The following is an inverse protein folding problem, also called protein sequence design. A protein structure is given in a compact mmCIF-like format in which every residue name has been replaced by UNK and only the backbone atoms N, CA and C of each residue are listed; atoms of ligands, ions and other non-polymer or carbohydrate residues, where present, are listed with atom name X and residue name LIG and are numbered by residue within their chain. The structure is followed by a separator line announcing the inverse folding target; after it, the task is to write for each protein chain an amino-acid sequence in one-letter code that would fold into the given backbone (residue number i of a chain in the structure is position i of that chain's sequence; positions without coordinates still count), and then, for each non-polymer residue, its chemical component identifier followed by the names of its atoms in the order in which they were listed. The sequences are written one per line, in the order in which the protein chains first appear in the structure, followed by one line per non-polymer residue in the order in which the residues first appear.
data_IF_623269883325
#
_entry.id   IF_623269883325
#
_cell.length_a   1.000
_cell.length_b   1.000
_cell.length_c   1.000
_cell.angle_alpha   90.00
_cell.angle_beta   90.00
_cell.angle_gamma   90.00
#
_symmetry.space_group_name_H-M   'P 1'
#
loop_
_entity.id
_entity.type
_entity.pdbx_description
1 polymer ?
#
# COMPACT_ATOMS: atom_id res chain seq x y z
N UNK A 1 -10.43 -4.23 -3.94
CA UNK A 1 -9.29 -5.04 -4.39
C UNK A 1 -9.56 -4.36 -6.29
N UNK A 2 -8.07 -4.82 -6.21
CA UNK A 2 -7.90 -4.63 -7.89
C UNK A 2 -6.51 -5.74 -7.19
N UNK A 3 -7.09 -6.56 -8.37
CA UNK A 3 -5.68 -7.92 -9.15
C UNK A 3 -5.43 -7.73 -10.91
N UNK A 4 -4.23 -8.01 -10.64
CA UNK A 4 -3.55 -8.03 -12.27
C UNK A 4 -2.84 -8.98 -12.38
N UNK A 5 -2.78 -10.11 -13.44
CA UNK A 5 -1.90 -10.67 -13.84
C UNK A 5 -1.52 -10.39 -15.66
N UNK A 6 -0.31 -11.19 -16.34
CA UNK A 6 0.01 -11.60 -17.37
C UNK A 6 -1.20 -12.06 -17.86
N UNK A 7 -1.22 -11.66 -19.26
CA UNK A 7 -1.59 -12.72 -20.12
C UNK A 7 -1.87 -14.06 -19.88
N UNK A 8 -0.44 -14.65 -19.97
CA UNK A 8 -0.03 -16.00 -19.93
C UNK A 8 -0.28 -16.92 -19.17
N UNK A 9 -1.08 -15.95 -17.77
CA UNK A 9 -1.73 -16.45 -16.54
C UNK A 9 -3.37 -16.21 -16.37
N UNK A 10 -3.94 -16.22 -17.43
CA UNK A 10 -5.26 -15.67 -17.69
C UNK A 10 -6.18 -17.32 -17.63
N UNK A 11 -5.47 -17.92 -18.19
CA UNK A 11 -6.78 -19.30 -17.98
C UNK A 11 -5.64 -20.58 -16.69
N UNK A 12 -5.46 -19.79 -16.39
CA UNK A 12 -5.16 -20.01 -14.52
C UNK A 12 -5.83 -19.37 -14.00
N UNK A 13 -6.34 -18.19 -14.03
CA UNK A 13 -7.72 -17.13 -13.05
C UNK A 13 -6.93 -16.73 -12.30
N UNK A 14 -5.68 -16.34 -12.40
CA UNK A 14 -4.88 -16.04 -11.64
C UNK A 14 -5.17 -14.65 -10.52
N UNK A 15 -5.49 -13.74 -11.61
CA UNK A 15 -5.93 -12.36 -11.00
C UNK A 15 -7.31 -12.54 -10.19
N UNK A 16 -8.39 -13.78 -10.56
CA UNK A 16 -9.66 -13.84 -10.39
C UNK A 16 -9.23 -14.77 -8.72
N UNK A 17 -8.28 -15.75 -8.81
CA UNK A 17 -8.07 -16.11 -7.56
C UNK A 17 -7.70 -15.33 -6.56
N UNK A 18 -6.67 -14.54 -6.60
CA UNK A 18 -5.99 -13.87 -5.73
C UNK A 18 -7.26 -12.62 -5.23
N UNK A 19 -7.87 -11.96 -5.99
CA UNK A 19 -9.30 -11.14 -5.83
C UNK A 19 -10.36 -11.82 -4.98
N UNK A 20 -10.65 -13.03 -5.06
CA UNK A 20 -11.60 -14.26 -4.27
C UNK A 20 -11.15 -14.03 -3.02
N UNK A 21 -9.63 -15.00 -3.00
CA UNK A 21 -9.21 -14.74 -1.86
C UNK A 21 -9.21 -13.80 -0.82
N UNK A 22 -8.76 -12.71 -1.26
CA UNK A 22 -8.83 -11.17 -0.34
C UNK A 22 -10.00 -10.92 0.26
N UNK A 23 -11.29 -11.16 -0.78
CA UNK A 23 -12.88 -10.90 -0.03
C UNK A 23 -13.12 -11.86 0.59
N UNK A 24 -12.61 -13.42 0.62
CA UNK A 24 -12.96 -14.15 1.86
C UNK A 24 -12.25 -14.34 2.40
N UNK A 25 -11.37 -13.62 2.80
CA UNK A 25 -10.35 -12.80 4.20
C UNK A 25 -10.58 -11.79 4.71
N UNK A 26 -11.21 -10.76 3.67
CA UNK A 26 -12.00 -9.38 4.45
C UNK A 26 -13.47 -9.69 4.40
N UNK A 27 -14.33 -10.38 4.36
CA UNK A 27 -15.36 -10.53 3.81
C UNK A 27 -16.46 -9.74 4.96
N UNK A 28 -16.11 -9.26 6.41
CA UNK A 28 -16.43 -8.27 7.10
C UNK A 28 -16.78 -6.94 6.89
N UNK A 29 -15.47 -6.63 6.03
CA UNK A 29 -15.42 -5.21 5.41
C UNK A 29 -16.31 -5.26 4.14
N UNK A 30 -16.83 -6.14 3.45
CA UNK A 30 -17.37 -6.17 2.37
C UNK A 30 -17.00 -6.08 1.17
N UNK A 31 -15.37 -6.10 1.00
CA UNK A 31 -14.63 -5.51 0.14
C UNK A 31 -15.18 -5.62 -1.68
N UNK A 32 -15.10 -4.66 -2.45
CA UNK A 32 -15.55 -4.86 -3.66
C UNK A 32 -14.16 -5.10 -4.48
N UNK A 33 -14.21 -5.99 -5.92
CA UNK A 33 -12.86 -6.58 -6.43
C UNK A 33 -13.71 -6.37 -7.69
N UNK A 34 -12.14 -6.13 -8.33
CA UNK A 34 -11.85 -6.24 -9.71
C UNK A 34 -10.78 -6.89 -10.40
N UNK A 35 -10.83 -7.60 -11.60
CA UNK A 35 -9.80 -8.31 -12.22
C UNK A 35 -9.26 -8.01 -13.26
N UNK A 36 -7.81 -8.61 -14.08
CA UNK A 36 -7.73 -8.15 -15.56
C UNK A 36 -6.69 -8.97 -15.34
N UNK A 37 -6.59 -9.31 -17.09
CA UNK A 37 -5.03 -10.43 -17.44
C UNK A 37 -4.94 -8.92 -18.61
N UNK A 38 -3.54 -8.63 -18.39
CA UNK A 38 -2.63 -7.48 -19.09
C UNK A 38 -1.64 -8.10 -20.02
N UNK A 39 -1.34 -7.73 -21.25
CA UNK A 39 -0.72 -7.98 -22.27
C UNK A 39 1.19 -7.67 -21.36
N UNK A 40 2.02 -8.52 -21.30
CA UNK A 40 3.08 -7.95 -20.62
C UNK A 40 4.43 -8.62 -21.25
N UNK A 41 5.96 -8.18 -21.14
CA UNK A 41 7.11 -8.99 -21.48
C UNK A 41 7.28 -10.16 -20.61
N UNK A 42 6.75 -9.78 -19.22
CA UNK A 42 7.19 -11.06 -18.41
C UNK A 42 6.02 -11.34 -17.57
N UNK A 43 6.24 -12.51 -17.14
CA UNK A 43 5.49 -12.90 -16.29
C UNK A 43 5.05 -12.71 -14.87
N UNK A 44 3.73 -12.32 -14.64
CA UNK A 44 3.61 -11.63 -13.24
C UNK A 44 2.08 -11.32 -13.06
N UNK A 45 2.25 -11.10 -11.84
CA UNK A 45 0.55 -10.69 -11.02
C UNK A 45 0.90 -10.04 -10.00
N UNK A 46 0.10 -9.46 -9.09
CA UNK A 46 -0.12 -8.05 -8.16
C UNK A 46 -1.27 -8.54 -7.59
N UNK A 47 -1.60 -7.92 -6.39
CA UNK A 47 -2.85 -7.86 -5.71
C UNK A 47 -2.32 -6.73 -5.05
N UNK A 48 -3.88 -5.72 -4.91
CA UNK A 48 -3.45 -3.92 -4.29
C UNK A 48 -4.79 -4.03 -4.18
N UNK A 49 -4.99 -3.57 -2.51
CA UNK A 49 -5.89 -3.41 -1.28
C UNK A 49 -5.97 -1.86 -1.22
N UNK A 50 -7.40 -1.91 -0.92
CA UNK A 50 -7.04 -0.02 -0.38
C UNK A 50 -8.36 0.17 -0.01
N UNK A 51 -8.91 1.08 1.28
CA UNK A 51 -10.01 1.40 1.84
C UNK A 51 -9.84 3.00 1.63
N UNK A 52 -11.04 3.88 1.55
CA UNK A 52 -11.23 4.97 1.73
C UNK A 52 -11.33 5.26 2.69
N UNK A 53 -10.84 6.32 3.80
CA UNK A 53 -11.22 6.76 5.46
C UNK A 53 -12.52 7.63 5.28
N UNK A 54 -12.69 8.71 5.99
CA UNK A 54 -14.06 8.98 6.41
C UNK A 54 -13.83 9.77 5.57
N UNK A 55 -15.31 10.17 5.36
CA UNK A 55 -15.45 10.88 3.76
C UNK A 55 -15.38 12.86 4.59
N UNK A 56 -14.72 12.83 3.73
CA UNK A 56 -13.94 14.01 3.81
C UNK A 56 -14.02 15.26 1.70
N UNK A 57 -13.10 16.53 1.97
CA UNK A 57 -12.67 17.31 0.57
C UNK A 57 -11.37 16.11 0.04
N UNK A 58 -10.47 15.67 1.39
CA UNK A 58 -9.58 14.68 1.05
C UNK A 58 -9.17 13.65 1.52
N UNK A 59 -10.29 12.43 1.24
CA UNK A 59 -10.29 11.27 2.24
C UNK A 59 -8.70 10.63 1.78
N UNK A 60 -7.66 10.10 3.31
CA UNK A 60 -7.09 9.43 3.29
C UNK A 60 -7.09 8.05 2.86
N UNK A 61 -6.34 7.45 2.02
CA UNK A 61 -6.90 6.01 1.58
C UNK A 61 -5.23 5.05 2.27
N UNK A 62 -5.97 3.92 2.67
CA UNK A 62 -5.00 3.10 3.57
C UNK A 62 -4.66 1.70 2.57
N UNK A 63 -3.31 1.64 1.98
CA UNK A 63 -3.46 0.44 0.97
C UNK A 63 -2.57 -0.61 1.19
N UNK A 64 -2.31 -1.64 0.52
CA UNK A 64 -1.91 -2.59 1.18
C UNK A 64 -1.53 -3.62 -0.32
N UNK A 65 -0.42 -4.22 -0.82
CA UNK A 65 -0.13 -4.91 -2.14
C UNK A 65 0.68 -6.34 -1.71
N UNK A 66 0.20 -7.12 -2.70
CA UNK A 66 1.28 -7.82 -2.79
C UNK A 66 1.65 -8.87 -4.39
N UNK A 67 2.69 -9.03 -4.58
CA UNK A 67 3.41 -9.39 -5.82
C UNK A 67 2.81 -11.06 -5.83
N UNK A 68 2.45 -11.56 -7.27
CA UNK A 68 3.11 -12.93 -7.16
C UNK A 68 4.42 -13.66 -7.28
N UNK A 69 4.17 -14.31 -6.61
CA UNK A 69 6.09 -15.24 -6.51
C UNK A 69 5.22 -16.39 -7.29
N UNK A 70 6.44 -17.33 -7.68
CA UNK A 70 6.40 -18.63 -8.58
C UNK A 70 6.50 -19.71 -7.62
N UNK A 71 5.59 -20.45 -8.03
CA UNK A 71 5.54 -21.24 -7.11
C UNK A 71 4.60 -21.39 -6.06
N UNK A 72 4.15 -20.51 -5.64
CA UNK A 72 3.25 -19.93 -4.62
C UNK A 72 1.69 -19.91 -5.28
N UNK A 73 0.73 -20.43 -5.00
CA UNK A 73 -0.62 -20.46 -4.74
C UNK A 73 -1.32 -19.29 -5.02
N UNK A 74 -2.26 -18.54 -6.26
CA UNK A 74 -2.83 -17.60 -5.99
C UNK A 74 -3.21 -16.92 -4.78
N UNK A 75 -4.30 -17.93 -4.11
CA UNK A 75 -5.24 -17.89 -3.46
C UNK A 75 -3.99 -17.38 -1.89
N UNK A 76 -2.62 -17.66 -1.72
CA UNK A 76 -2.10 -17.96 -0.61
C UNK A 76 -1.39 -16.39 -1.01
N UNK A 77 -0.94 -15.71 -2.01
CA UNK A 77 -0.69 -14.14 -2.48
C UNK A 77 -2.25 -13.44 -1.73
N UNK A 78 -2.91 -13.78 -2.14
CA UNK A 78 -4.61 -12.78 -2.05
C UNK A 78 -4.54 -13.14 -0.11
N UNK A 79 -4.06 -14.20 0.36
CA UNK A 79 -4.01 -14.19 2.32
C UNK A 79 -2.84 -13.68 2.98
N UNK A 80 -1.89 -13.45 1.96
CA UNK A 80 -0.93 -12.23 2.17
C UNK A 80 -1.38 -10.60 2.68
N UNK A 81 -1.90 -10.77 1.38
CA UNK A 81 -2.18 -9.14 1.07
C UNK A 81 -3.30 -8.87 1.96
N UNK A 82 -4.06 -9.79 2.48
CA UNK A 82 -5.39 -9.31 3.20
C UNK A 82 -4.72 -9.44 4.66
N UNK A 83 -3.99 -10.19 4.91
CA UNK A 83 -3.40 -10.01 6.50
C UNK A 83 -2.78 -8.83 6.58
N UNK A 84 -1.82 -8.16 5.47
CA UNK A 84 -0.74 -6.91 5.47
C UNK A 84 -2.33 -6.25 5.59
N UNK A 85 -3.12 -6.09 4.63
CA UNK A 85 -3.98 -5.30 5.01
C UNK A 85 -4.68 -4.74 5.91
N UNK A 86 -5.13 -6.08 7.20
CA UNK A 86 -5.60 -6.10 8.28
C UNK A 86 -4.94 -5.21 9.09
N UNK A 87 -3.33 -5.85 9.07
CA UNK A 87 -2.83 -5.12 10.25
C UNK A 87 -2.17 -3.72 10.35
N UNK A 88 -2.38 -3.40 8.92
CA UNK A 88 -2.48 -1.80 8.48
C UNK A 88 -3.69 -1.27 8.74
N UNK A 89 -4.89 -1.58 8.95
CA UNK A 89 -6.21 -1.09 9.34
C UNK A 89 -6.43 -0.97 10.54
N UNK A 90 -5.90 -2.33 11.58
CA UNK A 90 -6.01 -2.60 12.93
C UNK A 90 -4.91 -0.96 14.08
N UNK A 91 -3.61 -0.62 12.85
CA UNK A 91 -3.10 0.11 13.39
C UNK A 91 -3.73 1.94 13.77
N UNK A 92 -3.35 2.40 15.18
CA UNK A 92 -4.10 3.96 15.55
C UNK A 92 -3.52 4.80 14.37
N UNK A 93 -2.23 4.28 13.94
CA UNK A 93 -1.56 5.87 12.93
C UNK A 93 -2.02 5.23 11.44
N UNK A 94 -2.44 6.43 10.59
CA UNK A 94 -3.44 6.59 9.70
C UNK A 94 -2.48 6.13 8.20
N UNK A 95 -0.77 6.37 8.34
CA UNK A 95 -0.14 6.48 7.33
C UNK A 95 0.64 5.19 7.74
N UNK A 96 0.37 3.77 6.32
CA UNK A 96 1.12 3.33 6.27
C UNK A 96 2.83 4.06 5.87
N UNK A 97 3.59 2.60 6.27
CA UNK A 97 5.24 3.16 6.00
C UNK A 97 5.11 3.59 4.70
N UNK A 98 5.20 2.86 4.10
CA UNK A 98 4.95 3.03 2.15
C UNK A 98 4.37 4.77 1.67
N UNK A 99 3.24 5.13 2.52
CA UNK A 99 2.82 6.22 2.21
C UNK A 99 3.68 7.62 2.58
N UNK A 100 4.20 6.57 4.20
CA UNK A 100 5.20 8.09 5.32
C UNK A 100 6.20 8.15 4.01
N UNK A 101 6.77 7.18 3.65
CA UNK A 101 8.30 7.62 2.49
C UNK A 101 7.70 8.08 1.23
N UNK A 102 6.47 8.06 0.68
CA UNK A 102 5.82 8.96 -0.31
C UNK A 102 5.84 10.29 -0.10
N UNK A 103 5.56 10.61 1.07
CA UNK A 103 4.79 11.81 1.50
C UNK A 103 5.90 12.82 2.18
N UNK A 104 7.29 12.40 1.92
CA UNK A 104 8.49 13.32 2.90
C UNK A 104 8.66 14.03 1.89
N UNK A 105 8.53 13.93 0.72
CA UNK A 105 8.95 15.89 -0.19
C UNK A 105 8.12 16.74 0.08
N UNK A 106 6.32 15.89 0.02
CA UNK A 106 5.27 17.00 -0.14
C UNK A 106 5.65 17.41 1.66
N UNK A 107 5.56 17.08 2.69
CA UNK A 107 5.81 18.08 3.65
C UNK A 107 7.30 18.37 3.80
N UNK A 108 8.26 18.17 3.05
CA UNK A 108 9.13 19.23 3.00
C UNK A 108 8.90 20.44 2.55
N UNK A 109 8.11 20.10 1.31
CA UNK A 109 7.80 21.33 0.66
C UNK A 109 7.08 22.72 1.22
N UNK A 110 5.67 21.93 2.04
CA UNK A 110 4.16 22.33 2.02
C UNK A 110 4.46 22.19 3.58
N UNK A 111 5.21 21.47 4.32
CA UNK A 111 4.75 21.63 5.66
C UNK A 111 3.98 20.86 6.41
N UNK A 112 3.90 20.87 7.76
CA UNK A 112 2.21 19.96 8.27
C UNK A 112 2.95 18.80 9.36
N UNK A 113 2.33 17.81 9.42
CA UNK A 113 2.69 16.78 10.18
C UNK A 113 2.11 14.91 9.71
N UNK A 114 2.47 14.19 10.12
CA UNK A 114 2.41 13.20 9.72
C UNK A 114 2.63 11.92 10.77
N UNK A 115 1.58 11.38 11.06
CA UNK A 115 1.26 10.04 12.03
C UNK A 115 1.36 9.02 11.09
N UNK A 116 2.70 8.28 11.42
CA UNK A 116 3.00 6.99 10.68
C UNK A 116 2.70 5.88 11.59
N UNK A 117 2.83 4.58 10.81
CA UNK A 117 2.53 3.48 11.64
C UNK A 117 3.96 3.27 11.73
N UNK A 118 4.56 3.26 10.84
CA UNK A 118 6.24 3.27 10.97
C UNK A 118 7.03 4.11 10.52
N UNK A 119 7.93 4.70 10.83
CA UNK A 119 9.01 5.40 10.04
C UNK A 119 10.38 4.33 9.36
N UNK A 120 10.03 4.20 8.34
CA UNK A 120 11.21 3.16 8.28
C UNK A 120 12.74 3.79 7.60
N UNK A 121 13.66 3.26 7.57
CA UNK A 121 14.85 3.20 7.21
C UNK A 121 14.87 3.79 5.73
N UNK A 122 13.76 3.97 4.93
CA UNK A 122 13.46 3.98 3.52
C UNK A 122 12.79 6.15 3.91
N UNK A 123 12.02 5.72 4.50
CA UNK A 123 11.14 7.13 4.98
C UNK A 123 12.50 8.19 5.85
N UNK A 124 13.51 7.68 6.48
CA UNK A 124 14.70 8.28 7.06
C UNK A 124 15.52 9.20 5.69
N UNK A 125 15.96 7.90 4.76
CA UNK A 125 16.57 8.28 3.98
C UNK A 125 16.02 9.35 3.15
N UNK A 126 14.92 9.49 2.87
CA UNK A 126 13.97 10.32 1.97
C UNK A 126 14.13 11.96 2.63
N UNK A 127 14.05 11.71 3.86
CA UNK A 127 13.90 13.14 4.93
C UNK A 127 15.11 13.77 4.77
N UNK A 128 16.71 12.48 4.73
CA UNK A 128 17.89 12.89 4.15
C UNK A 128 18.25 13.99 3.25
N UNK A 129 17.75 13.30 2.13
CA UNK A 129 17.63 13.92 0.59
C UNK A 129 16.74 14.93 0.66
N UNK A 130 15.69 15.19 1.13
CA UNK A 130 14.93 16.15 0.95
C UNK A 130 15.16 17.41 1.96
N UNK A 131 15.94 17.05 3.11
CA UNK A 131 16.56 18.17 3.78
C UNK A 131 17.81 18.79 2.71
N UNK A 132 18.28 17.96 2.24
CA UNK A 132 19.42 18.24 1.40
C UNK A 132 18.98 19.84 0.05
N UNK A 133 18.24 19.25 -0.33
CA UNK A 133 17.23 20.15 -1.27
C UNK A 133 16.31 21.06 -1.02
N UNK A 134 15.76 21.08 0.25
CA UNK A 134 14.73 22.20 0.80
C UNK A 134 15.68 23.01 1.67
N UNK A 135 16.63 22.51 2.23
CA UNK A 135 16.97 23.50 3.47
C UNK A 135 16.34 23.03 4.68
N UNK A 136 15.28 22.70 4.63
CA UNK A 136 14.01 22.47 5.57
C UNK A 136 13.97 21.23 6.59
N UNK A 137 14.37 21.35 7.66
CA UNK A 137 14.32 20.09 8.76
C UNK A 137 13.31 19.78 8.64
N UNK A 138 12.80 18.00 8.66
CA UNK A 138 11.92 17.67 9.15
C UNK A 138 12.12 16.90 10.29
N UNK A 139 11.42 17.21 11.68
CA UNK A 139 11.79 16.93 13.17
C UNK A 139 10.86 15.43 12.82
N UNK A 140 11.59 13.97 13.66
CA UNK A 140 11.07 12.98 13.81
C UNK A 140 11.17 12.40 14.84
N UNK A 141 9.88 12.16 15.49
CA UNK A 141 9.70 12.25 17.08
C UNK A 141 8.91 10.39 17.13
N UNK A 142 9.42 9.36 16.92
CA UNK A 142 8.71 8.18 17.01
C UNK A 142 8.51 7.49 15.93
N UNK A 143 7.51 8.10 15.32
CA UNK A 143 6.72 7.50 14.24
C UNK A 143 5.91 8.66 13.85
N UNK A 144 6.19 10.19 14.18
CA UNK A 144 5.60 11.23 14.07
C UNK A 144 6.65 12.26 13.20
N UNK A 145 6.44 12.53 12.00
CA UNK A 145 6.89 13.38 10.71
C UNK A 145 6.49 14.89 11.23
N UNK A 146 7.27 16.04 11.28
CA UNK A 146 6.89 17.46 11.73
C UNK A 146 7.63 18.36 10.75
N UNK A 147 7.05 19.33 9.72
CA UNK A 147 7.62 20.42 9.58
C UNK A 147 6.82 21.36 9.82
N UNK A 148 7.18 22.53 10.39
CA UNK A 148 6.65 23.28 10.96
C UNK A 148 6.99 25.19 9.53
#
# INVERSE_FOLDING_TARGET
VHSVSSADLEEREVARRQADSVCNQLADLSPRATFEAARSRSTGSVVTIWAEGPPGPWPLRLGADRLGERGVPAERIGIKAAVAFRERLEHPAPIEENLADNLVPLLALAGGRLSCQVVSPHTLANIYVAEKFTERLIAVEGDELVRS
#
